data_IF_635179948330
#
_entry.id   IF_635179948330
#
_cell.length_a   1.000
_cell.length_b   1.000
_cell.length_c   1.000
_cell.angle_alpha   90.00
_cell.angle_beta   90.00
_cell.angle_gamma   90.00
#
_symmetry.space_group_name_H-M   'P 1'
#
loop_
_entity.id
_entity.type
_entity.pdbx_description
1 polymer ?
#
# COMPACT_ATOMS: atom_id res chain seq x y z
N UNK A 1 71.31 35.69 -15.72
CA UNK A 1 70.30 35.18 -14.99
C UNK A 1 69.25 35.85 -14.75
N UNK A 2 68.12 35.62 -15.06
CA UNK A 2 66.86 35.65 -14.82
C UNK A 2 65.79 34.18 -15.06
N UNK A 3 65.26 33.78 -13.90
CA UNK A 3 64.79 32.64 -13.82
C UNK A 3 63.53 32.45 -14.58
N UNK A 4 63.58 31.12 -15.38
CA UNK A 4 62.28 30.27 -15.84
C UNK A 4 61.54 30.08 -14.74
N UNK A 5 60.01 30.45 -15.27
CA UNK A 5 58.84 30.16 -13.93
C UNK A 5 58.21 28.82 -15.06
N UNK A 6 58.37 27.45 -14.31
CA UNK A 6 57.31 26.37 -15.08
C UNK A 6 56.33 26.57 -14.20
N UNK A 7 55.21 27.23 -14.80
CA UNK A 7 53.80 26.89 -14.09
C UNK A 7 53.79 25.41 -14.81
N UNK A 8 53.28 24.96 -13.39
CA UNK A 8 52.45 23.29 -13.82
C UNK A 8 51.34 23.52 -13.58
N UNK A 9 50.72 23.50 -14.59
CA UNK A 9 49.25 23.11 -14.15
C UNK A 9 48.49 21.81 -13.93
N UNK A 10 47.96 21.89 -12.33
CA UNK A 10 47.84 20.49 -12.37
C UNK A 10 46.16 20.43 -12.47
N UNK A 11 45.54 19.55 -13.65
CA UNK A 11 44.62 19.18 -13.75
C UNK A 11 44.22 18.68 -12.97
N UNK A 12 43.28 19.08 -11.50
CA UNK A 12 42.50 18.42 -11.22
C UNK A 12 41.37 17.49 -11.69
N UNK A 13 41.07 16.34 -12.11
CA UNK A 13 40.51 15.23 -12.85
C UNK A 13 39.15 14.98 -11.66
N UNK A 14 38.06 15.97 -11.26
CA UNK A 14 37.29 16.11 -10.50
C UNK A 14 36.11 14.49 -10.84
N UNK A 15 36.44 13.51 -10.51
CA UNK A 15 35.89 12.39 -10.44
C UNK A 15 34.65 12.94 -10.30
N UNK A 16 33.27 13.01 -10.80
CA UNK A 16 31.89 12.68 -10.67
C UNK A 16 31.76 11.22 -9.93
N UNK A 17 31.67 11.18 -8.98
CA UNK A 17 30.78 10.10 -8.30
C UNK A 17 29.75 9.86 -8.76
N UNK A 18 29.39 9.35 -10.12
CA UNK A 18 27.44 9.06 -10.64
C UNK A 18 27.55 7.72 -9.45
N UNK A 19 26.79 8.18 -8.21
CA UNK A 19 26.17 7.94 -7.11
C UNK A 19 25.18 6.65 -7.77
N UNK A 20 25.82 5.55 -7.48
CA UNK A 20 24.56 4.46 -8.04
C UNK A 20 23.73 4.05 -7.66
N UNK A 21 22.87 4.72 -8.16
CA UNK A 21 21.48 4.34 -7.50
C UNK A 21 21.37 3.08 -6.93
N UNK A 22 21.33 2.42 -5.48
CA UNK A 22 21.04 1.34 -5.62
C UNK A 22 19.65 0.91 -5.13
N UNK A 23 19.02 0.03 -5.94
CA UNK A 23 17.80 -0.44 -6.33
C UNK A 23 17.32 -1.65 -5.40
N UNK A 24 16.60 -1.63 -4.60
CA UNK A 24 16.16 -2.64 -3.45
C UNK A 24 15.71 -3.51 -4.09
N UNK A 25 16.57 -5.28 -4.22
CA UNK A 25 15.99 -6.46 -4.70
C UNK A 25 15.26 -6.86 -3.76
N UNK A 26 14.44 -6.48 -2.92
CA UNK A 26 13.04 -6.93 -2.37
C UNK A 26 11.62 -6.48 -3.26
N UNK A 27 12.39 -5.57 -4.12
CA UNK A 27 11.16 -5.37 -5.19
C UNK A 27 11.20 -5.84 -6.98
N UNK A 28 11.95 -7.14 -6.83
CA UNK A 28 12.23 -8.27 -8.03
C UNK A 28 11.24 -8.53 -8.11
N UNK A 29 10.32 -9.12 -7.24
CA UNK A 29 8.53 -9.78 -7.60
C UNK A 29 8.30 -8.84 -8.32
N UNK A 30 8.10 -7.45 -7.82
CA UNK A 30 7.39 -6.61 -8.25
C UNK A 30 7.04 -6.17 -9.57
N UNK A 31 8.47 -6.21 -10.40
CA UNK A 31 8.83 -6.50 -11.95
C UNK A 31 7.97 -7.52 -12.54
N UNK A 32 8.12 -8.74 -11.54
CA UNK A 32 7.96 -9.60 -12.64
C UNK A 32 6.03 -9.79 -11.86
N UNK A 33 5.41 -9.28 -10.90
CA UNK A 33 4.37 -9.58 -11.14
C UNK A 33 3.86 -8.02 -12.13
N UNK A 34 2.30 -8.40 -12.62
CA UNK A 34 1.77 -7.68 -13.78
C UNK A 34 0.93 -7.12 -12.99
N UNK A 35 -0.69 -7.85 -12.51
CA UNK A 35 -1.62 -7.55 -12.10
C UNK A 35 -1.91 -7.93 -10.96
N UNK A 36 -2.22 -7.19 -9.89
CA UNK A 36 -2.33 -7.46 -8.30
C UNK A 36 -4.17 -6.70 -8.25
N UNK A 37 -4.70 -7.29 -7.28
CA UNK A 37 -6.08 -7.28 -6.69
C UNK A 37 -6.46 -6.43 -5.87
N UNK A 38 -7.22 -5.27 -5.30
CA UNK A 38 -6.96 -4.68 -4.08
C UNK A 38 -8.68 -4.43 -3.56
N UNK A 39 -8.45 -4.50 -2.31
CA UNK A 39 -9.86 -4.14 -1.77
C UNK A 39 -9.67 -3.79 -0.39
N UNK A 40 -11.15 -2.39 -0.71
CA UNK A 40 -10.88 -1.71 0.73
C UNK A 40 -12.35 -2.40 1.30
N UNK A 41 -11.98 -3.22 2.76
CA UNK A 41 -13.09 -4.16 3.48
C UNK A 41 -12.76 -2.54 4.69
N UNK A 42 -13.88 -2.19 5.22
CA UNK A 42 -13.51 -1.17 5.62
C UNK A 42 -14.49 -0.84 6.78
N UNK A 43 -14.18 -1.54 8.08
CA UNK A 43 -14.79 -1.65 9.44
C UNK A 43 -15.33 -0.46 9.67
N UNK A 44 -15.83 -0.06 11.00
CA UNK A 44 -16.62 0.61 11.37
C UNK A 44 -17.97 0.24 12.34
N UNK A 45 -18.63 1.30 13.77
CA UNK A 45 -19.27 0.18 14.12
C UNK A 45 -20.86 0.21 13.69
N UNK A 46 -21.05 0.24 12.27
CA UNK A 46 -22.32 -0.34 11.85
C UNK A 46 -22.01 -2.17 11.48
N UNK A 47 -20.96 -2.08 10.89
CA UNK A 47 -20.27 -3.59 10.04
C UNK A 47 -19.19 -4.09 11.25
N UNK A 48 -18.83 -3.54 12.39
CA UNK A 48 -17.96 -4.39 12.71
C UNK A 48 -17.91 -5.60 13.07
N UNK A 49 -19.41 -5.95 13.58
CA UNK A 49 -19.44 -7.69 13.41
C UNK A 49 -19.58 -8.60 12.02
N UNK A 50 -19.83 -7.74 10.62
CA UNK A 50 -19.13 -8.39 9.61
C UNK A 50 -18.28 -8.98 9.15
N UNK A 51 -17.23 -8.65 9.78
CA UNK A 51 -15.81 -9.45 9.74
C UNK A 51 -15.77 -10.72 10.10
N UNK A 52 -16.51 -11.35 11.08
CA UNK A 52 -16.93 -12.70 11.33
C UNK A 52 -17.24 -13.73 10.80
N UNK A 53 -18.10 -12.76 9.15
CA UNK A 53 -18.80 -13.36 7.97
C UNK A 53 -18.17 -13.74 6.94
N UNK A 54 -16.71 -12.62 6.94
CA UNK A 54 -16.12 -12.73 5.91
C UNK A 54 -15.11 -14.08 5.59
N UNK A 55 -15.83 -14.17 3.98
CA UNK A 55 -15.61 -15.78 3.25
C UNK A 55 -14.12 -15.80 2.59
N UNK A 56 -12.66 -16.36 3.37
CA UNK A 56 -10.99 -16.00 3.09
C UNK A 56 -11.28 -17.35 1.89
N UNK A 57 -11.57 -18.29 2.00
CA UNK A 57 -11.89 -19.85 1.03
C UNK A 57 -12.33 -18.91 -0.54
N UNK A 58 -13.77 -18.24 -0.59
CA UNK A 58 -14.35 -17.97 -1.49
C UNK A 58 -14.00 -16.45 -2.03
N UNK A 59 -12.99 -15.81 -1.38
CA UNK A 59 -11.94 -14.95 -1.82
C UNK A 59 -10.87 -15.53 -2.60
N UNK A 60 -10.44 -15.94 -2.00
CA UNK A 60 -8.75 -16.67 -2.40
C UNK A 60 -9.06 -17.37 -3.47
N UNK A 61 -10.32 -18.03 -3.96
CA UNK A 61 -10.93 -19.11 -4.97
C UNK A 61 -11.05 -17.91 -5.76
N UNK A 62 -11.36 -17.25 -5.60
CA UNK A 62 -11.65 -15.59 -6.89
C UNK A 62 -10.17 -14.99 -7.35
N UNK A 63 -9.23 -15.20 -6.46
CA UNK A 63 -8.07 -14.35 -6.75
C UNK A 63 -7.22 -15.68 -7.76
N UNK A 64 -7.23 -16.93 -7.04
CA UNK A 64 -6.41 -17.80 -8.05
C UNK A 64 -6.98 -18.47 -9.06
N UNK A 65 -8.21 -18.20 -9.51
CA UNK A 65 -9.24 -17.96 -10.68
C UNK A 65 -8.74 -17.05 -11.49
N UNK A 66 -8.53 -15.50 -10.84
CA UNK A 66 -8.02 -14.81 -11.27
C UNK A 66 -6.79 -14.75 -12.33
N UNK A 67 -5.87 -15.57 -11.61
CA UNK A 67 -4.73 -15.62 -11.53
C UNK A 67 -3.83 -14.10 -11.47
N UNK A 68 -4.29 -13.71 -10.14
CA UNK A 68 -3.76 -12.38 -9.53
C UNK A 68 -2.44 -12.69 -8.77
N UNK A 69 -1.32 -11.56 -9.70
CA UNK A 69 -0.15 -12.14 -8.95
C UNK A 69 0.35 -11.56 -7.31
N UNK A 70 -0.62 -10.72 -7.05
CA UNK A 70 -0.72 -10.20 -5.60
C UNK A 70 -2.24 -9.42 -5.07
N UNK A 71 -2.21 -9.43 -3.47
CA UNK A 71 -3.47 -9.00 -3.10
C UNK A 71 -3.31 -8.32 -2.40
N UNK A 72 -3.93 -6.81 -2.44
CA UNK A 72 -3.76 -6.04 -1.40
C UNK A 72 -5.12 -5.59 -0.51
N UNK A 73 -4.91 -5.63 0.70
CA UNK A 73 -6.03 -5.77 1.70
C UNK A 73 -6.09 -4.65 2.65
N UNK A 74 -6.64 -3.93 3.25
CA UNK A 74 -6.95 -2.97 3.99
C UNK A 74 -6.81 -3.54 5.62
N UNK A 75 -5.77 -2.81 6.45
CA UNK A 75 -6.02 -2.85 7.75
C UNK A 75 -7.65 -2.37 8.89
N UNK A 76 -7.04 -1.22 7.88
CA UNK A 76 -8.35 -0.17 8.39
C UNK A 76 -8.04 1.70 7.97
N UNK A 77 -9.10 2.28 7.97
CA UNK A 77 -8.76 3.39 7.39
C UNK A 77 -9.35 4.42 8.40
N UNK A 78 -10.10 5.43 8.10
CA UNK A 78 -10.40 6.57 8.16
C UNK A 78 -11.56 6.68 9.40
N UNK A 79 -12.41 5.42 9.46
CA UNK A 79 -13.57 4.92 10.60
C UNK A 79 -12.95 4.54 11.87
N UNK A 80 -11.84 4.36 12.35
CA UNK A 80 -11.10 4.02 13.43
C UNK A 80 -11.54 2.90 14.11
N UNK A 81 -11.68 1.85 13.16
CA UNK A 81 -12.09 0.46 13.24
C UNK A 81 -10.85 -0.49 12.12
N UNK A 82 -10.45 -1.32 13.13
CA UNK A 82 -8.93 -2.31 12.01
C UNK A 82 -9.29 -3.76 12.05
N UNK A 83 -9.36 -4.86 10.89
CA UNK A 83 -9.62 -5.76 10.85
C UNK A 83 -8.68 -7.05 11.19
N UNK A 84 -8.09 -6.52 12.47
CA UNK A 84 -7.18 -7.48 12.71
C UNK A 84 -6.76 -6.81 14.53
N UNK A 85 -6.69 -8.24 15.50
CA UNK A 85 -6.27 -6.99 16.46
C UNK A 85 -4.67 -6.56 16.76
N UNK A 86 -4.71 -5.46 17.65
CA UNK A 86 -3.65 -5.01 17.87
C UNK A 86 -3.56 -4.55 19.42
N UNK A 87 -2.61 -4.80 20.63
CA UNK A 87 -2.94 -4.90 21.78
C UNK A 87 -1.66 -3.68 22.09
N UNK A 88 -0.60 -3.04 20.69
CA UNK A 88 -0.28 -1.69 20.93
C UNK A 88 -1.28 -0.87 20.88
N UNK A 89 -2.08 -0.93 19.68
CA UNK A 89 -3.11 0.86 19.80
C UNK A 89 -4.03 0.35 21.09
N UNK A 90 -4.37 -0.76 21.49
CA UNK A 90 -5.28 -0.21 22.43
C UNK A 90 -4.63 -0.38 23.71
N UNK A 91 -3.20 -0.44 24.04
CA UNK A 91 -2.51 -0.27 25.21
C UNK A 91 -2.18 1.86 25.17
N UNK A 92 -1.41 2.00 23.57
CA UNK A 92 -1.64 3.54 23.35
C UNK A 92 -3.04 4.07 23.63
N UNK A 93 -3.94 3.78 23.24
CA UNK A 93 -5.45 4.68 23.22
C UNK A 93 -6.30 4.02 24.10
N UNK A 94 -5.49 3.02 24.85
CA UNK A 94 -6.97 2.90 26.50
C UNK A 94 -7.69 2.30 26.12
N UNK A 95 -7.90 1.90 24.65
CA UNK A 95 -9.51 1.28 24.28
C UNK A 95 -9.57 -0.33 24.72
N UNK A 96 -10.99 -0.57 25.16
CA UNK A 96 -10.10 -2.31 25.37
C UNK A 96 -9.96 -3.22 23.90
N UNK A 97 -9.43 -4.58 24.20
CA UNK A 97 -9.12 -5.44 23.15
C UNK A 97 -11.00 -5.77 22.31
N UNK A 98 -10.81 -5.65 21.25
CA UNK A 98 -11.79 -6.18 20.65
C UNK A 98 -12.81 -4.58 20.31
N UNK A 99 -12.26 -3.76 20.85
CA UNK A 99 -13.64 -2.62 20.83
C UNK A 99 -13.17 -2.00 19.27
N UNK A 100 -12.14 -1.45 19.16
CA UNK A 100 -11.47 -0.71 17.73
C UNK A 100 -10.70 -1.48 16.64
N UNK A 101 -9.85 -2.63 17.50
CA UNK A 101 -9.02 -3.50 16.61
C UNK A 101 -10.16 -4.87 16.74
N UNK A 102 -10.34 -5.75 15.94
CA UNK A 102 -11.35 -7.28 15.72
C UNK A 102 -10.55 -8.67 16.32
N UNK A 103 -11.42 -8.61 16.98
CA UNK A 103 -10.97 -10.32 17.15
C UNK A 103 -10.55 -11.24 16.62
N UNK A 104 -11.33 -11.47 15.32
CA UNK A 104 -10.79 -12.34 14.35
C UNK A 104 -9.67 -11.20 13.60
N UNK A 105 -8.44 -12.35 13.39
CA UNK A 105 -7.27 -11.41 12.69
C UNK A 105 -7.53 -11.99 11.04
N UNK A 106 -8.10 -11.59 10.51
CA UNK A 106 -9.15 -11.69 9.20
C UNK A 106 -7.47 -11.47 8.09
N UNK A 107 -6.65 -10.28 8.19
CA UNK A 107 -5.04 -10.05 7.74
C UNK A 107 -4.28 -11.62 7.61
N UNK A 108 -4.29 -11.85 8.96
CA UNK A 108 -3.58 -13.29 9.01
C UNK A 108 -4.17 -14.35 8.29
N UNK A 109 -5.58 -14.75 8.23
CA UNK A 109 -6.07 -15.47 7.84
C UNK A 109 -5.73 -15.71 6.25
N UNK A 110 -6.22 -14.28 5.60
CA UNK A 110 -5.71 -14.10 3.97
C UNK A 110 -4.10 -14.30 3.65
N UNK A 111 -3.57 -13.81 4.72
CA UNK A 111 -2.31 -13.74 4.42
C UNK A 111 -1.48 -14.96 4.18
N UNK A 112 -2.14 -16.11 5.17
CA UNK A 112 -1.57 -17.49 5.29
C UNK A 112 -2.32 -18.16 3.75
N UNK A 113 -3.24 -17.83 3.15
CA UNK A 113 -3.98 -18.04 2.13
C UNK A 113 -4.03 -18.15 1.15
N UNK A 114 -3.14 -16.69 0.76
CA UNK A 114 -2.72 -15.76 -0.58
C UNK A 114 -0.88 -16.97 -0.49
N UNK A 115 0.01 -17.26 0.31
CA UNK A 115 0.85 -17.59 0.59
C UNK A 115 1.27 -19.53 0.39
N UNK A 116 -0.25 -19.95 0.60
CA UNK A 116 -0.36 -21.64 -0.09
C UNK A 116 -0.74 -21.48 -1.67
N UNK A 117 -1.12 -20.09 -1.80
CA UNK A 117 -1.29 -20.56 -3.25
C UNK A 117 -0.08 -19.46 -4.41
N UNK A 118 1.03 -19.22 -3.84
CA UNK A 118 1.86 -18.06 -4.85
C UNK A 118 1.51 -16.86 -4.51
N UNK A 119 0.60 -16.22 -3.83
CA UNK A 119 0.10 -14.60 -4.13
C UNK A 119 0.50 -14.35 -3.56
N UNK A 120 1.45 -12.66 -3.87
CA UNK A 120 2.13 -11.90 -2.84
C UNK A 120 0.95 -11.19 -2.34
N UNK A 121 1.23 -10.64 -0.87
CA UNK A 121 0.34 -10.46 -0.04
C UNK A 121 0.90 -8.61 0.48
N UNK A 122 0.35 -7.34 0.05
CA UNK A 122 0.41 -6.10 0.44
C UNK A 122 -1.03 -5.83 1.45
N UNK A 123 -0.18 -5.30 2.55
CA UNK A 123 -1.36 -4.51 3.64
C UNK A 123 -1.27 -2.96 3.51
N UNK A 124 -2.67 -2.66 3.69
CA UNK A 124 -2.86 -0.90 3.10
C UNK A 124 -3.27 -0.31 4.90
N UNK A 125 -2.57 0.74 5.19
CA UNK A 125 -3.07 1.49 6.21
C UNK A 125 -2.46 2.75 6.53
N UNK A 126 -3.67 3.88 6.58
CA UNK A 126 -2.69 5.17 7.00
C UNK A 126 -1.57 5.19 7.30
N UNK A 127 -0.47 7.13 6.71
CA UNK A 127 0.47 7.22 8.15
C UNK A 127 -0.34 7.69 9.35
N UNK A 128 -1.04 8.00 9.42
CA UNK A 128 -1.65 8.10 10.56
C UNK A 128 -2.85 7.75 11.46
N UNK A 129 -3.22 7.35 12.35
CA UNK A 129 -4.39 7.00 12.98
C UNK A 129 -6.09 7.39 12.01
N UNK A 130 -7.11 6.94 12.41
CA UNK A 130 -8.28 6.97 11.89
C UNK A 130 -8.60 8.34 12.05
N UNK A 131 -8.78 9.17 10.93
CA UNK A 131 -9.48 10.91 11.21
C UNK A 131 -10.66 10.81 12.06
N UNK A 132 -11.69 9.94 11.61
CA UNK A 132 -12.80 10.20 12.59
C UNK A 132 -12.94 9.54 14.23
N UNK A 133 -11.35 8.78 14.66
CA UNK A 133 -11.00 8.66 15.76
C UNK A 133 -10.34 9.74 16.77
N UNK A 134 -10.71 10.68 17.14
CA UNK A 134 -10.06 12.12 17.27
C UNK A 134 -9.40 11.55 18.84
N UNK A 135 -10.05 10.48 19.54
CA UNK A 135 -8.89 10.07 21.07
C UNK A 135 -8.22 8.66 20.37
N UNK A 136 -8.22 8.24 19.81
CA UNK A 136 -7.05 7.90 18.89
C UNK A 136 -6.32 8.82 18.60
N UNK A 137 -5.95 9.17 17.49
CA UNK A 137 -5.36 10.58 17.26
C UNK A 137 -4.58 11.14 18.35
N UNK A 138 -5.05 12.11 19.42
CA UNK A 138 -4.65 12.47 20.72
C UNK A 138 -3.71 11.73 21.43
N UNK A 139 -4.58 10.68 21.63
CA UNK A 139 -3.76 9.17 22.15
C UNK A 139 -2.14 8.84 21.96
N UNK A 140 -2.44 8.79 20.73
CA UNK A 140 -1.42 8.24 19.71
C UNK A 140 -0.44 9.58 19.55
N UNK A 141 -0.71 10.66 19.85
CA UNK A 141 -0.05 11.86 19.75
C UNK A 141 0.05 13.20 18.41
N UNK A 142 -0.77 12.68 17.78
CA UNK A 142 -1.20 13.62 16.64
C UNK A 142 -2.26 14.85 17.59
N UNK A 143 -2.32 15.59 16.67
CA UNK A 143 -3.51 16.86 17.15
C UNK A 143 -4.92 16.06 16.56
N UNK A 144 -5.83 16.51 17.61
CA UNK A 144 -7.49 15.97 17.69
C UNK A 144 -8.05 16.61 16.25
N UNK A 145 -7.69 18.03 16.12
CA UNK A 145 -8.43 19.56 15.32
C UNK A 145 -7.65 19.70 14.46
N UNK A 146 -8.01 20.10 13.13
CA UNK A 146 -9.60 20.20 13.24
C UNK A 146 -10.16 18.60 12.78
N UNK A 147 -11.25 18.17 13.33
CA UNK A 147 -11.92 16.70 13.24
C UNK A 147 -12.39 16.04 12.10
N UNK A 148 -12.24 15.08 11.63
CA UNK A 148 -12.38 14.40 10.40
C UNK A 148 -11.66 14.81 8.85
N UNK A 149 -10.37 15.63 9.50
CA UNK A 149 -9.16 16.21 8.55
C UNK A 149 -7.90 15.01 8.69
N UNK A 150 -7.14 15.68 7.38
CA UNK A 150 -5.84 15.33 7.24
C UNK A 150 -5.37 16.33 8.51
N UNK A 151 -4.42 15.72 9.37
CA UNK A 151 -3.20 16.68 10.65
C UNK A 151 -2.32 16.62 10.85
N UNK A 152 -1.67 17.70 11.07
CA UNK A 152 -0.29 18.22 11.15
C UNK A 152 0.32 16.89 11.57
N UNK A 153 1.78 16.55 10.81
CA UNK A 153 2.21 15.20 11.13
C UNK A 153 3.18 15.52 12.74
N UNK A 154 3.00 14.58 13.72
CA UNK A 154 4.22 15.09 15.11
C UNK A 154 5.20 13.60 14.74
N UNK A 155 6.28 14.05 15.42
CA UNK A 155 7.30 13.41 16.05
C UNK A 155 7.04 12.63 16.96
N UNK A 156 6.18 12.37 18.00
CA UNK A 156 5.83 11.65 18.69
C UNK A 156 4.53 10.92 18.43
N UNK A 157 3.85 11.40 17.47
CA UNK A 157 2.40 10.87 16.70
C UNK A 157 2.79 9.82 16.01
N UNK A 158 4.16 9.79 15.22
CA UNK A 158 4.85 9.05 14.39
C UNK A 158 5.56 7.79 14.82
N UNK A 159 6.01 8.25 16.11
CA UNK A 159 6.99 7.35 17.03
C UNK A 159 5.69 6.04 17.63
N UNK A 160 4.95 6.76 18.37
CA UNK A 160 3.86 5.65 18.34
C UNK A 160 3.05 4.87 17.47
N UNK A 161 2.39 5.32 16.77
CA UNK A 161 2.01 5.03 15.28
C UNK A 161 3.53 3.74 14.61
N UNK A 162 4.46 3.48 14.53
CA UNK A 162 5.37 3.27 14.66
C UNK A 162 5.19 2.01 15.24
N UNK A 163 5.40 2.36 16.35
CA UNK A 163 5.03 0.88 17.84
C UNK A 163 3.91 -0.10 17.05
N UNK A 164 2.47 0.42 16.27
CA UNK A 164 1.51 -0.12 16.31
C UNK A 164 2.09 -0.43 15.03
N UNK A 165 2.51 -0.26 13.95
CA UNK A 165 3.18 -0.65 12.79
C UNK A 165 4.08 -1.72 12.68
N UNK A 166 4.71 -1.37 14.11
CA UNK A 166 6.05 -2.76 14.40
C UNK A 166 5.19 -4.07 14.57
N UNK A 167 4.28 -3.96 15.38
CA UNK A 167 3.21 -4.84 15.98
C UNK A 167 3.05 -5.58 15.05
N UNK A 168 2.18 -5.29 13.99
CA UNK A 168 1.33 -5.91 13.11
C UNK A 168 2.66 -6.69 12.01
N UNK A 169 3.57 -5.94 11.88
CA UNK A 169 5.05 -6.29 11.12
C UNK A 169 5.42 -7.61 11.44
N UNK A 170 6.24 -7.63 12.86
CA UNK A 170 6.21 -8.98 13.33
C UNK A 170 5.12 -9.96 13.27
N UNK A 171 4.42 -9.48 13.59
CA UNK A 171 3.22 -10.41 14.49
C UNK A 171 2.55 -11.12 12.42
N UNK A 172 2.85 -10.45 11.40
CA UNK A 172 2.36 -11.51 10.51
C UNK A 172 3.92 -11.70 9.70
N UNK A 173 4.99 -11.23 10.24
CA UNK A 173 6.18 -11.76 9.69
C UNK A 173 6.45 -11.60 7.98
N UNK A 174 6.57 -13.13 7.92
CA UNK A 174 7.03 -13.47 6.20
C UNK A 174 6.04 -13.73 5.22
N UNK A 175 5.01 -13.64 6.03
CA UNK A 175 3.68 -13.50 5.13
C UNK A 175 3.01 -12.52 4.77
N UNK A 176 3.74 -11.22 5.06
CA UNK A 176 3.33 -9.66 4.25
C UNK A 176 4.47 -9.60 3.49
N UNK A 177 4.33 -8.82 2.16
CA UNK A 177 5.64 -8.73 1.10
C UNK A 177 5.49 -7.56 0.93
N UNK A 178 4.52 -6.87 1.64
CA UNK A 178 4.48 -5.30 1.01
C UNK A 178 3.38 -4.22 1.74
N UNK A 179 4.11 -3.09 1.94
CA UNK A 179 3.47 -1.80 2.79
C UNK A 179 2.64 -0.49 1.96
N UNK A 180 1.45 -0.66 1.38
CA UNK A 180 0.96 0.98 1.10
C UNK A 180 0.42 1.27 2.13
N UNK A 181 1.19 2.91 2.46
CA UNK A 181 0.94 3.86 3.91
C UNK A 181 0.02 4.90 2.89
N UNK A 182 -1.12 5.22 3.05
CA UNK A 182 -1.83 6.08 2.88
C UNK A 182 -1.67 7.24 3.64
N UNK A 183 -1.78 8.62 2.80
CA UNK A 183 -2.22 10.11 3.24
C UNK A 183 -0.22 10.18 3.59
N UNK A 184 0.75 10.07 3.12
CA UNK A 184 2.39 10.52 3.90
C UNK A 184 2.40 11.99 2.60
N UNK A 185 1.06 13.20 2.78
CA UNK A 185 1.37 14.10 2.07
C UNK A 185 1.89 15.71 2.74
N UNK A 186 2.28 16.19 2.13
CA UNK A 186 3.65 17.17 2.28
C UNK A 186 2.82 17.98 2.87
N UNK A 187 1.69 18.72 2.65
CA UNK A 187 1.03 19.78 3.13
C UNK A 187 0.59 19.61 5.17
N UNK A 188 0.66 18.41 5.37
CA UNK A 188 0.41 18.11 6.48
C UNK A 188 1.32 17.53 7.63
N UNK A 189 2.83 17.68 6.46
CA UNK A 189 4.83 17.77 7.13
C UNK A 189 4.86 16.14 7.12
N UNK A 190 3.96 15.25 6.31
CA UNK A 190 5.07 13.80 6.41
C UNK A 190 6.22 14.36 5.55
N UNK A 191 7.14 13.53 6.38
CA UNK A 191 8.64 13.71 5.34
C UNK A 191 9.56 12.53 5.44
N UNK A 192 10.73 12.15 4.89
CA UNK A 192 11.31 11.44 5.08
C UNK A 192 11.76 10.99 6.71
N UNK A 193 12.25 11.33 7.66
CA UNK A 193 12.14 11.02 8.88
C UNK A 193 11.12 10.21 9.85
N UNK A 194 9.86 10.35 9.35
CA UNK A 194 8.87 10.13 9.39
C UNK A 194 8.17 8.38 8.71
N UNK A 195 8.70 8.59 7.42
CA UNK A 195 8.77 7.60 6.92
C UNK A 195 10.24 6.55 7.08
N UNK A 196 11.40 6.79 7.16
CA UNK A 196 11.98 6.08 7.92
C UNK A 196 11.71 5.17 9.05
N UNK A 197 10.49 5.82 10.18
CA UNK A 197 10.37 5.19 11.38
C UNK A 197 9.43 4.18 10.95
N UNK A 198 8.92 3.76 9.52
CA UNK A 198 7.65 3.33 9.33
C UNK A 198 8.24 2.30 8.46
N UNK A 199 9.21 2.60 7.67
CA UNK A 199 9.75 1.43 6.85
C UNK A 199 10.56 0.81 7.67
N UNK A 200 11.29 1.27 9.10
CA UNK A 200 12.08 0.40 10.17
C UNK A 200 11.03 -0.47 10.55
N UNK A 201 10.21 -0.01 10.88
CA UNK A 201 8.93 -0.42 11.81
C UNK A 201 8.48 -1.88 10.51
N UNK A 202 8.29 -2.00 9.51
CA UNK A 202 7.73 -2.57 8.63
C UNK A 202 9.25 -4.33 8.26
N UNK A 203 10.06 -3.37 8.08
CA UNK A 203 11.35 -3.95 8.09
C UNK A 203 11.43 -5.20 8.91
N UNK A 204 11.30 -4.50 10.47
CA UNK A 204 11.55 -4.98 11.63
C UNK A 204 10.98 -6.92 11.76
N UNK A 205 9.66 -6.99 11.31
CA UNK A 205 8.96 -8.14 11.06
C UNK A 205 9.59 -9.02 10.00
N UNK A 206 9.45 -7.84 8.68
CA UNK A 206 10.39 -9.10 7.70
C UNK A 206 11.51 -8.02 6.57
N UNK A 207 12.73 -8.56 6.64
CA UNK A 207 13.56 -7.58 6.18
C UNK A 207 13.20 -7.66 4.60
N UNK A 208 12.79 -8.25 4.05
CA UNK A 208 12.43 -8.77 2.73
C UNK A 208 11.11 -7.39 2.51
N UNK A 209 10.33 -7.04 3.41
CA UNK A 209 9.04 -6.38 3.06
C UNK A 209 9.75 -5.07 2.41
N UNK A 210 9.02 -4.85 1.11
CA UNK A 210 8.46 -3.48 0.68
C UNK A 210 7.61 -2.50 1.60
N UNK A 211 7.68 -1.16 1.10
CA UNK A 211 7.09 -0.18 1.39
C UNK A 211 6.97 1.33 0.60
N UNK A 212 5.82 1.66 0.76
CA UNK A 212 5.45 2.86 0.29
C UNK A 212 5.04 3.92 0.68
N UNK A 213 4.67 5.40 0.69
CA UNK A 213 4.69 5.86 1.86
C UNK A 213 3.24 6.90 0.36
N UNK A 214 2.12 7.23 0.07
CA UNK A 214 1.31 8.08 -0.62
C UNK A 214 1.26 9.15 -0.65
N UNK A 215 1.54 10.12 -1.13
CA UNK A 215 1.40 11.27 -1.54
C UNK A 215 0.50 11.96 -2.31
N UNK A 216 -0.55 11.12 -2.40
CA UNK A 216 -1.62 11.80 -3.70
C UNK A 216 -1.80 11.21 -4.58
N UNK A 217 -2.53 11.67 -5.43
CA UNK A 217 -3.05 11.55 -6.49
C UNK A 217 -1.61 11.42 -7.92
N UNK A 218 -0.86 10.79 -7.56
CA UNK A 218 0.54 11.15 -8.57
C UNK A 218 1.39 9.57 -8.76
N UNK A 219 2.39 9.94 -9.92
CA UNK A 219 3.12 8.61 -10.06
C UNK A 219 4.72 9.51 -9.70
N UNK A 220 5.36 9.05 -8.29
CA UNK A 220 6.28 10.27 -8.38
C UNK A 220 7.13 9.09 -6.79
N UNK A 221 8.28 9.35 -7.23
CA UNK A 221 9.44 8.71 -5.62
C UNK A 221 8.35 10.23 -4.09
N UNK A 222 7.71 9.46 -3.21
CA UNK A 222 7.63 10.48 -2.55
C UNK A 222 8.36 10.65 -1.41
N UNK A 223 9.25 9.42 -0.97
CA UNK A 223 10.16 9.89 -0.02
C UNK A 223 11.77 8.99 -0.48
N UNK A 224 12.95 8.94 0.59
CA UNK A 224 13.93 8.05 0.46
C UNK A 224 13.75 6.73 0.79
N UNK A 225 13.01 6.52 1.70
CA UNK A 225 12.94 5.23 2.77
C UNK A 225 11.77 4.54 2.17
N UNK A 226 10.93 4.85 0.88
CA UNK A 226 10.31 4.15 -0.06
C UNK A 226 10.72 3.23 -0.58
N UNK A 227 10.09 1.82 -1.01
CA UNK A 227 10.96 1.08 -1.75
C UNK A 227 9.85 1.01 -3.19
N UNK A 228 9.18 1.52 -2.90
CA UNK A 228 8.33 1.27 -4.67
C UNK A 228 7.14 2.85 -4.47
N UNK A 229 6.54 2.93 -5.45
CA UNK A 229 5.46 4.05 -5.75
C UNK A 229 4.53 3.83 -5.31
N UNK A 230 3.95 4.33 -4.25
CA UNK A 230 2.31 5.02 -4.35
C UNK A 230 1.12 3.98 -5.50
N UNK A 231 1.90 5.36 -6.33
CA UNK A 231 1.35 5.36 -7.53
C UNK A 231 -0.22 5.51 -7.99
N UNK A 232 -0.79 5.93 -6.31
CA UNK A 232 -2.23 6.68 -6.27
C UNK A 232 -2.76 7.47 -8.30
N UNK A 233 -3.92 6.64 -8.64
CA UNK A 233 -4.14 7.49 -10.09
C UNK A 233 -5.63 7.09 -10.37
N UNK A 234 -6.40 8.01 -10.71
CA UNK A 234 -7.85 8.40 -10.87
C UNK A 234 -7.66 8.01 -12.52
N UNK A 235 -7.30 8.60 -13.15
CA UNK A 235 -7.44 8.55 -14.91
C UNK A 235 -6.40 7.90 -15.47
N UNK A 236 -6.41 6.33 -15.58
CA UNK A 236 -4.98 5.31 -15.71
C UNK A 236 -4.65 5.84 -17.17
N UNK A 237 -5.20 6.31 -18.47
CA UNK A 237 -4.91 6.21 -19.66
C UNK A 237 -4.29 7.13 -20.25
N UNK A 238 -4.26 8.14 -19.34
CA UNK A 238 -3.32 10.06 -19.15
C UNK A 238 -1.86 9.40 -18.46
N UNK A 239 -1.59 8.60 -17.93
CA UNK A 239 -0.09 8.45 -17.23
C UNK A 239 0.46 6.94 -18.13
N UNK A 240 1.40 7.77 -18.13
CA UNK A 240 3.12 6.54 -19.14
C UNK A 240 4.18 6.16 -18.12
N UNK A 241 4.17 5.55 -18.02
CA UNK A 241 5.57 4.59 -17.27
C UNK A 241 6.65 4.13 -17.99
N UNK A 242 7.76 4.91 -18.25
CA UNK A 242 9.22 5.19 -19.15
C UNK A 242 9.90 3.92 -18.62
N UNK A 243 9.60 3.40 -17.71
CA UNK A 243 10.56 2.48 -17.25
C UNK A 243 10.47 1.70 -15.70
N UNK A 244 11.51 0.62 -15.46
CA UNK A 244 10.68 0.22 -13.97
C UNK A 244 11.28 0.76 -12.90
N UNK A 245 11.65 2.16 -12.85
CA UNK A 245 12.64 3.15 -11.94
C UNK A 245 11.86 4.22 -11.85
N UNK A 246 11.72 5.25 -10.95
CA UNK A 246 11.58 6.87 -10.97
C UNK A 246 12.56 7.11 -9.30
N UNK A 247 13.30 7.77 -10.02
CA UNK A 247 14.33 8.02 -9.05
C UNK A 247 14.96 6.59 -7.79
N UNK A 248 15.11 5.92 -8.28
CA UNK A 248 15.45 4.43 -7.52
C UNK A 248 14.02 3.84 -7.04
N UNK A 249 12.77 4.10 -6.79
CA UNK A 249 11.80 3.57 -6.52
C UNK A 249 11.51 2.59 -7.84
N UNK A 250 11.02 1.23 -7.35
CA UNK A 250 10.30 0.56 -8.34
C UNK A 250 8.71 1.50 -8.35
N UNK A 251 8.92 1.33 -9.92
CA UNK A 251 7.45 2.01 -10.65
C UNK A 251 6.08 0.83 -10.27
N UNK A 252 5.40 1.55 -9.71
CA UNK A 252 4.05 0.60 -9.51
C UNK A 252 2.87 2.16 -9.35
N UNK A 253 1.42 1.30 -9.86
CA UNK A 253 0.71 1.60 -10.04
C UNK A 253 -0.77 1.29 -9.19
N UNK A 254 -1.28 1.86 -8.42
CA UNK A 254 -2.92 1.85 -7.62
C UNK A 254 -3.97 2.80 -8.35
N UNK A 255 -5.13 2.05 -9.07
CA UNK A 255 -6.00 2.70 -9.42
C UNK A 255 -7.06 1.72 -9.22
N UNK A 256 -8.43 1.89 -9.76
CA UNK A 256 -10.27 1.37 -9.48
C UNK A 256 -10.47 1.28 -10.74
N UNK A 257 -11.24 0.07 -10.82
CA UNK A 257 -12.16 -1.07 -12.04
C UNK A 257 -13.42 -0.38 -12.01
N UNK A 258 -14.38 0.69 -10.85
CA UNK A 258 -15.69 1.03 -10.84
C UNK A 258 -15.25 3.01 -10.88
N UNK A 259 -16.67 3.16 -10.54
CA UNK A 259 -16.60 4.78 -10.90
C UNK A 259 -15.54 5.43 -9.69
N UNK A 260 -15.33 4.82 -8.63
CA UNK A 260 -14.40 5.29 -7.41
C UNK A 260 -13.91 4.27 -6.66
N UNK A 261 -12.95 4.60 -5.48
CA UNK A 261 -12.51 3.30 -4.79
C UNK A 261 -13.48 2.43 -4.29
N UNK A 262 -13.65 1.11 -4.28
CA UNK A 262 -14.67 0.19 -3.47
C UNK A 262 -16.01 0.27 -4.66
N UNK A 263 -16.22 0.82 -5.30
CA UNK A 263 -17.67 0.56 -6.30
C UNK A 263 -17.89 -0.47 -6.89
N UNK A 264 -18.96 -1.29 -7.01
CA UNK A 264 -19.44 -2.71 -7.56
C UNK A 264 -19.12 -2.29 -9.30
N UNK A 265 -19.41 -1.15 -10.30
CA UNK A 265 -19.42 -0.91 -11.56
C UNK A 265 -18.42 -1.15 -12.19
N UNK A 266 -18.59 -0.64 -13.18
CA UNK A 266 -17.11 -0.98 -14.38
C UNK A 266 -16.84 -0.08 -15.08
N UNK A 267 -16.15 1.08 -15.18
CA UNK A 267 -15.90 2.92 -15.38
C UNK A 267 -15.11 2.91 -16.96
N UNK A 268 -14.40 1.57 -17.32
CA UNK A 268 -13.90 1.94 -18.32
C UNK A 268 -14.30 0.23 -19.04
N UNK A 269 -13.88 0.03 -20.56
CA UNK A 269 -14.29 -1.26 -21.38
C UNK A 269 -12.66 -1.95 -21.31
N UNK A 270 -12.78 -3.00 -21.47
CA UNK A 270 -11.36 -3.64 -21.68
C UNK A 270 -10.40 -3.39 -23.03
N UNK A 271 -10.79 -2.59 -23.90
CA UNK A 271 -10.18 -2.25 -25.67
C UNK A 271 -9.24 -1.25 -24.53
N UNK A 272 -10.01 -0.17 -24.08
CA UNK A 272 -9.51 0.99 -23.11
C UNK A 272 -8.02 0.30 -22.06
N UNK A 273 -8.80 -0.78 -21.43
CA UNK A 273 -6.89 -1.49 -20.20
C UNK A 273 -6.28 -1.83 -20.57
N UNK A 274 -6.39 -2.85 -22.01
CA UNK A 274 -5.81 -3.52 -22.44
C UNK A 274 -4.12 -3.23 -22.69
N UNK A 275 -4.57 -2.21 -23.87
CA UNK A 275 -3.37 -1.48 -24.42
C UNK A 275 -2.15 -0.32 -23.11
N UNK A 276 -3.10 -0.47 -22.39
CA UNK A 276 -2.56 0.68 -21.14
C UNK A 276 -1.79 -0.15 -20.21
N UNK A 277 -2.58 -1.17 -19.76
CA UNK A 277 -1.73 -2.50 -18.87
C UNK A 277 -0.50 -2.96 -19.64
N UNK A 278 -1.11 -3.70 -21.15
CA UNK A 278 0.83 -3.73 -21.73
C UNK A 278 1.78 -2.95 -21.83
N UNK A 279 1.30 -1.99 -22.00
CA UNK A 279 2.37 -1.08 -22.22
C UNK A 279 3.51 -0.65 -20.47
N UNK A 280 2.07 -0.63 -20.18
CA UNK A 280 2.91 -0.31 -18.23
C UNK A 280 3.32 -1.42 -17.74
N UNK A 281 2.86 -2.96 -17.86
CA UNK A 281 3.80 -4.21 -17.26
C UNK A 281 4.88 -4.14 -18.03
N UNK A 282 5.19 -4.11 -19.38
CA UNK A 282 5.98 -3.94 -19.99
C UNK A 282 6.83 -3.53 -19.88
N UNK A 283 6.84 -2.08 -18.78
CA UNK A 283 7.70 -0.86 -18.85
C UNK A 283 8.39 -1.47 -17.22
N UNK A 284 8.00 -3.08 -16.81
CA UNK A 284 8.40 -3.26 -15.27
C UNK A 284 7.53 -2.47 -14.62
N UNK A 285 6.01 -1.77 -14.43
CA UNK A 285 5.32 -1.81 -13.40
C UNK A 285 4.36 -2.42 -13.04
N UNK A 286 4.16 -2.87 -12.15
CA UNK A 286 2.64 -3.69 -12.08
C UNK A 286 1.55 -2.62 -11.58
N UNK A 287 0.23 -3.15 -12.15
CA UNK A 287 -0.23 -2.39 -11.48
C UNK A 287 -1.82 -2.62 -10.61
N UNK A 288 -2.24 -2.23 -9.21
CA UNK A 288 -3.30 -2.94 -8.73
C UNK A 288 -4.36 -2.27 -9.19
N UNK A 289 -5.29 -3.06 -9.13
CA UNK A 289 -6.75 -2.30 -9.72
C UNK A 289 -7.59 -2.85 -7.87
N UNK A 290 -8.01 -1.90 -7.18
CA UNK A 290 -9.37 -1.73 -6.71
C UNK A 290 -10.87 -2.38 -7.35
N UNK A 291 -11.29 -3.47 -6.50
CA UNK A 291 -12.55 -3.56 -7.48
C UNK A 291 -13.63 -3.25 -5.99
N UNK A 292 -15.22 -3.35 -6.35
CA UNK A 292 -16.02 -3.57 -4.98
C UNK A 292 -16.04 -4.45 -4.86
N UNK A 293 -17.43 -5.01 -3.51
CA UNK A 293 -17.39 -6.00 -2.56
C UNK A 293 -18.74 -6.35 -2.42
N UNK A 294 -18.88 -8.02 -1.70
CA UNK A 294 -19.93 -7.97 -1.36
C UNK A 294 -19.69 -7.48 0.43
N UNK A 295 -20.09 -6.90 0.76
CA UNK A 295 -19.95 -6.41 1.57
C UNK A 295 -20.92 -6.71 3.04
N UNK A 296 -21.82 -7.31 2.43
CA UNK A 296 -23.07 -7.34 3.81
C UNK A 296 -23.14 -9.34 3.93
N UNK A 297 -23.37 -9.97 4.83
CA UNK A 297 -23.52 -11.45 4.88
C UNK A 297 -25.17 -11.35 4.08
N UNK A 298 -25.81 -10.52 4.13
CA UNK A 298 -26.98 -10.90 3.56
C UNK A 298 -26.97 -10.74 1.65
N UNK A 299 -25.73 -11.16 1.29
CA UNK A 299 -25.74 -10.23 0.16
C UNK A 299 -26.22 -11.68 -0.80
N UNK A 300 -26.09 -11.67 -2.46
CA UNK A 300 -26.29 -12.90 -3.07
C UNK A 300 -24.69 -13.97 -3.46
N UNK A 301 -24.12 -13.42 -2.65
CA UNK A 301 -22.48 -14.33 -2.90
C UNK A 301 -21.89 -14.10 -1.14
N UNK A 302 -21.20 -14.79 -1.06
CA UNK A 302 -20.38 -14.66 -0.10
C UNK A 302 -19.62 -13.43 -0.32
N UNK A 303 -19.60 -13.46 1.25
CA UNK A 303 -19.07 -12.31 2.09
C UNK A 303 -17.84 -11.95 1.95
N UNK A 304 -16.88 -10.40 1.32
CA UNK A 304 -15.82 -10.43 1.17
C UNK A 304 -15.26 -10.84 -0.31
N UNK A 305 -16.53 -11.36 -1.33
CA UNK A 305 -16.12 -11.61 -2.51
C UNK A 305 -16.34 -10.18 -3.27
N UNK A 306 -15.40 -10.55 -4.59
CA UNK A 306 -15.31 -9.21 -5.43
C UNK A 306 -16.39 -9.16 -6.11
N UNK A 307 -17.08 -8.27 -6.96
CA UNK A 307 -18.61 -8.28 -8.09
C UNK A 307 -18.08 -8.66 -8.58
N UNK A 308 -19.12 -9.31 -9.33
CA UNK A 308 -19.29 -10.81 -10.10
C UNK A 308 -18.69 -9.63 -12.03
N UNK A 309 -19.22 -8.43 -12.16
CA UNK A 309 -18.63 -7.63 -13.35
C UNK A 309 -16.90 -7.74 -13.12
N UNK A 310 -16.68 -7.54 -12.45
CA UNK A 310 -15.21 -6.73 -12.12
C UNK A 310 -14.32 -7.52 -12.08
N UNK A 311 -14.21 -9.10 -11.02
CA UNK A 311 -13.78 -10.12 -11.24
C UNK A 311 -13.51 -10.94 -12.44
N UNK A 312 -14.72 -11.06 -13.42
CA UNK A 312 -14.42 -11.54 -14.90
C UNK A 312 -14.28 -10.45 -15.61
N UNK A 313 -13.62 -9.14 -15.73
CA UNK A 313 -12.56 -8.04 -16.43
C UNK A 313 -11.46 -8.79 -15.83
N UNK A 314 -11.45 -8.41 -14.64
CA UNK A 314 -9.75 -8.54 -13.95
C UNK A 314 -9.50 -9.66 -14.82
N UNK A 315 -10.12 -11.04 -14.51
CA UNK A 315 -10.07 -11.97 -15.80
C UNK A 315 -9.23 -11.97 -16.81
N UNK A 316 -10.00 -11.34 -17.87
CA UNK A 316 -9.70 -11.34 -19.68
C UNK A 316 -8.81 -9.94 -19.46
N UNK A 317 -8.42 -9.01 -18.42
CA UNK A 317 -7.16 -7.80 -18.25
C UNK A 317 -6.30 -9.19 -18.03
N UNK A 318 -5.84 -9.92 -16.77
CA UNK A 318 -5.08 -10.75 -16.67
C UNK A 318 -4.44 -11.57 -17.84
N UNK A 319 -5.43 -12.21 -18.38
CA UNK A 319 -5.38 -13.36 -19.73
C UNK A 319 -4.39 -12.53 -20.88
N UNK A 320 -4.85 -11.23 -20.50
CA UNK A 320 -4.43 -10.20 -21.89
C UNK A 320 -2.65 -10.07 -21.71
N UNK A 321 -2.20 -9.82 -20.71
CA UNK A 321 -1.42 -10.21 -20.29
C UNK A 321 -0.09 -11.04 -19.93
N UNK A 322 -0.87 -12.20 -20.31
CA UNK A 322 -0.03 -13.42 -20.59
C UNK A 322 0.20 -13.27 -22.05
#
# INVERSE_FOLDING_TARGET
>A
MRNLIISTLIATCASQATGQINHNPATDWMAKAKLGAFMHFLPGTQNFANIDAFDVDALINQLVDANADYFGFTLGQNNGYYNAPNPVFDELTGYKPAERCSKRDLPMEIAKACKKHGIKFILYLPCQPANRDAHAEEAIGFPATPPNSDRHFTMPGAQNWAKVIEYWAKHYGDLVDGWWFDGGYEWIGFRDKHAQLYSQAVKSGNPNAVATFNPGVKLVRATQFEDYTAGEINDPFTVRVEGRWTDGSQNHILTFMGSMWGRPDCRFKDEQWIPWLKATTAAGCPVTIDMGIYASPQSAAPMGTFMPEQIKQFKRLRKALD
#
